data_IF_191815123821
#
_entry.id   IF_191815123821
#
_cell.length_a   1.000
_cell.length_b   1.000
_cell.length_c   1.000
_cell.angle_alpha   90.00
_cell.angle_beta   90.00
_cell.angle_gamma   90.00
#
_symmetry.space_group_name_H-M   'P 1'
#
loop_
_entity.id
_entity.type
_entity.pdbx_description
1 polymer ?
#
# COMPACT_ATOMS: atom_id res chain seq x y z
N UNK A 1 -25.60 8.50 28.67
CA UNK A 1 -25.50 8.31 27.28
C UNK A 1 -24.22 7.76 27.11
N UNK A 2 -24.00 6.53 27.11
CA UNK A 2 -22.67 6.15 27.02
C UNK A 2 -23.01 5.57 25.43
N UNK A 3 -21.76 6.08 24.71
CA UNK A 3 -21.46 6.38 23.32
C UNK A 3 -20.44 4.84 23.43
N UNK A 4 -21.49 3.79 23.07
CA UNK A 4 -20.79 2.38 22.41
C UNK A 4 -20.81 2.67 21.02
N UNK A 5 -19.59 3.14 20.57
CA UNK A 5 -19.05 2.95 19.32
C UNK A 5 -18.09 1.64 19.58
N UNK A 6 -19.42 0.77 18.44
CA UNK A 6 -19.01 -0.38 18.09
C UNK A 6 -17.40 -0.61 16.95
N UNK A 7 -16.52 -0.92 17.62
CA UNK A 7 -15.06 -1.04 17.21
C UNK A 7 -15.24 -2.48 16.66
N UNK A 8 -15.23 -2.64 15.35
CA UNK A 8 -15.63 -4.11 14.75
C UNK A 8 -13.75 -4.50 14.97
N UNK A 9 -14.02 -5.57 15.46
CA UNK A 9 -12.62 -6.65 15.41
C UNK A 9 -12.41 -6.64 14.32
N UNK A 10 -12.95 -6.38 13.31
CA UNK A 10 -11.84 -5.96 11.99
C UNK A 10 -11.34 -4.51 11.58
N UNK A 11 -11.67 -3.66 12.27
CA UNK A 11 -10.37 -2.83 12.78
C UNK A 11 -9.20 -3.39 14.12
N UNK A 12 -9.70 -3.26 14.63
CA UNK A 12 -8.98 -3.99 15.74
C UNK A 12 -7.42 -4.48 15.40
N UNK A 13 -8.11 -5.68 13.90
CA UNK A 13 -6.63 -6.63 13.26
C UNK A 13 -5.80 -5.61 12.33
N UNK A 14 -6.71 -4.52 11.53
CA UNK A 14 -6.05 -3.57 10.71
C UNK A 14 -5.33 -2.85 11.95
N UNK A 15 -5.70 -2.64 12.60
CA UNK A 15 -4.61 -1.86 13.71
C UNK A 15 -3.48 -2.39 14.26
N UNK A 16 -3.52 -3.44 14.19
CA UNK A 16 -2.46 -4.85 14.86
C UNK A 16 -1.68 -5.10 13.70
N UNK A 17 -2.10 -5.11 12.67
CA UNK A 17 -1.33 -5.38 10.99
C UNK A 17 -0.38 -4.30 11.09
N UNK A 18 1.03 -4.79 10.43
CA UNK A 18 1.59 -3.79 9.74
C UNK A 18 1.47 -3.34 8.03
N UNK A 19 1.03 -2.02 8.53
CA UNK A 19 0.43 -1.84 6.75
C UNK A 19 0.95 -2.55 5.55
N UNK A 20 0.07 -3.12 4.73
CA UNK A 20 0.82 -3.55 3.66
C UNK A 20 0.74 -2.84 2.26
N UNK A 21 1.61 -2.71 1.70
CA UNK A 21 1.27 -2.20 -0.01
C UNK A 21 0.06 -2.23 -0.62
N UNK A 22 -0.35 -3.77 -0.26
CA UNK A 22 -1.47 -4.10 -1.29
C UNK A 22 -2.66 -3.52 -0.83
N UNK A 23 -2.82 -2.98 0.25
CA UNK A 23 -4.21 -2.78 0.96
C UNK A 23 -4.56 -1.23 -0.32
N UNK A 24 -5.65 -1.24 -0.92
CA UNK A 24 -6.20 -0.69 -1.63
C UNK A 24 -6.65 0.77 -1.22
N UNK A 25 -7.10 0.38 -0.15
CA UNK A 25 -7.69 1.16 0.82
C UNK A 25 -6.62 2.79 1.18
N UNK A 26 -5.96 2.29 1.06
CA UNK A 26 -4.70 3.52 0.88
C UNK A 26 -4.24 4.05 0.23
N UNK A 27 -3.91 4.98 0.85
CA UNK A 27 -3.62 6.69 -0.40
C UNK A 27 -2.38 5.75 -1.49
N UNK A 28 -1.72 6.19 -2.75
CA UNK A 28 -0.96 5.59 -3.71
C UNK A 28 0.79 6.37 -2.93
N UNK A 29 0.54 7.36 -2.03
CA UNK A 29 1.49 7.86 -1.73
C UNK A 29 2.06 7.00 -0.81
N UNK A 30 1.66 6.22 0.29
CA UNK A 30 1.49 5.50 1.23
C UNK A 30 1.83 4.50 0.82
N UNK A 31 1.47 3.39 -0.04
CA UNK A 31 1.49 2.02 -0.41
C UNK A 31 3.47 2.19 -1.13
N UNK A 32 3.04 3.66 -2.00
CA UNK A 32 4.57 3.15 -2.39
C UNK A 32 5.44 3.86 -1.06
N UNK A 33 5.29 4.80 -0.12
CA UNK A 33 6.40 4.37 0.83
C UNK A 33 6.57 3.40 1.06
N UNK A 34 5.62 2.45 1.68
CA UNK A 34 6.06 1.26 2.18
C UNK A 34 6.95 0.31 1.62
N UNK A 35 6.88 0.66 0.52
CA UNK A 35 7.85 -0.39 -0.81
C UNK A 35 9.11 0.36 -0.66
N UNK A 36 8.97 1.68 -0.43
CA UNK A 36 10.47 2.28 -0.34
C UNK A 36 11.22 1.88 1.15
N UNK A 37 10.20 1.68 2.11
CA UNK A 37 10.84 1.32 3.52
C UNK A 37 11.18 -0.47 3.42
N UNK A 38 10.51 -0.86 2.63
CA UNK A 38 10.90 -2.07 1.73
C UNK A 38 12.29 -2.47 1.50
N UNK A 39 12.21 -1.19 0.71
CA UNK A 39 13.76 -1.14 -0.12
C UNK A 39 14.96 -0.64 0.85
N UNK A 40 14.75 0.28 1.87
CA UNK A 40 16.14 0.22 2.85
C UNK A 40 16.18 -0.39 3.70
N UNK A 41 15.43 -1.61 4.06
CA UNK A 41 15.97 -2.47 4.63
C UNK A 41 17.04 -3.14 3.87
N UNK A 42 18.43 -2.92 4.34
CA UNK A 42 19.32 -3.51 3.88
C UNK A 42 20.58 -4.07 5.23
N UNK A 43 20.77 -4.90 5.37
CA UNK A 43 21.75 -5.50 6.59
C UNK A 43 22.96 -5.72 5.45
N UNK A 44 24.11 -5.21 6.26
CA UNK A 44 25.51 -5.67 5.78
C UNK A 44 26.32 -6.34 6.81
N UNK A 45 27.33 -7.56 6.76
CA UNK A 45 27.66 -8.19 7.22
C UNK A 45 29.87 -7.53 7.07
N UNK A 46 29.50 -7.01 8.24
CA UNK A 46 31.45 -6.74 8.39
C UNK A 46 32.19 -7.62 8.53
N UNK A 47 32.23 -9.18 8.07
CA UNK A 47 32.65 -10.19 7.89
C UNK A 47 33.12 -10.09 5.94
N UNK A 48 32.16 -10.00 5.54
CA UNK A 48 32.05 -10.20 3.88
C UNK A 48 32.76 -8.56 3.74
N UNK A 49 34.05 -9.43 2.76
CA UNK A 49 34.60 -8.06 2.22
C UNK A 49 33.73 -7.25 1.31
N UNK A 50 33.91 -6.00 0.87
CA UNK A 50 33.04 -4.87 0.15
C UNK A 50 33.11 -5.08 -0.98
N UNK A 51 34.51 -6.07 -1.24
CA UNK A 51 34.60 -6.22 -3.05
C UNK A 51 33.20 -7.38 -3.36
N UNK A 52 32.72 -8.07 -2.27
CA UNK A 52 31.80 -9.16 -2.84
C UNK A 52 30.44 -8.68 -2.89
N UNK A 53 30.34 -7.42 -2.29
CA UNK A 53 29.02 -6.62 -2.42
C UNK A 53 29.19 -5.59 -3.79
N UNK A 54 30.47 -5.26 -4.25
CA UNK A 54 30.45 -4.79 -5.57
C UNK A 54 30.39 -5.72 -6.56
N UNK A 55 31.07 -7.06 -6.38
CA UNK A 55 30.36 -7.85 -7.20
C UNK A 55 28.92 -8.54 -7.99
N UNK A 56 28.43 -8.80 -6.36
CA UNK A 56 26.83 -9.37 -6.32
C UNK A 56 26.31 -7.91 -6.71
N UNK A 57 26.45 -6.77 -6.42
CA UNK A 57 26.02 -5.78 -7.08
C UNK A 57 25.30 -5.93 -8.59
N UNK A 58 26.60 -6.02 -9.45
CA UNK A 58 26.34 -6.14 -11.10
C UNK A 58 24.75 -7.27 -10.98
N UNK A 59 24.50 -8.26 -10.18
CA UNK A 59 23.29 -9.28 -10.64
C UNK A 59 22.23 -8.36 -10.04
N UNK A 60 22.48 -7.73 -9.00
CA UNK A 60 21.16 -7.70 -8.12
C UNK A 60 20.56 -6.42 -9.28
N UNK A 61 21.25 -5.63 -9.26
CA UNK A 61 21.00 -4.36 -10.85
C UNK A 61 20.31 -5.20 -11.82
N UNK A 62 21.04 -6.32 -12.39
CA UNK A 62 20.58 -7.00 -13.52
C UNK A 62 18.60 -7.40 -13.15
N UNK A 63 19.47 -8.34 -11.95
CA UNK A 63 17.54 -8.83 -11.33
C UNK A 63 16.61 -7.72 -11.30
N UNK A 64 16.76 -6.40 -10.99
CA UNK A 64 15.89 -5.12 -11.12
C UNK A 64 15.32 -5.10 -12.53
N UNK A 65 16.20 -5.16 -13.63
CA UNK A 65 16.04 -4.84 -14.98
C UNK A 65 15.08 -6.26 -15.16
N UNK A 66 15.50 -7.38 -14.83
CA UNK A 66 14.04 -8.59 -15.31
C UNK A 66 12.98 -8.32 -14.69
N UNK A 67 12.64 -8.23 -13.28
CA UNK A 67 11.63 -7.66 -12.76
C UNK A 67 10.87 -6.61 -13.73
N UNK A 68 11.59 -5.36 -14.12
CA UNK A 68 11.02 -4.35 -14.95
C UNK A 68 10.16 -5.37 -15.89
N UNK A 69 11.31 -5.40 -16.54
CA UNK A 69 10.85 -6.32 -18.23
C UNK A 69 9.59 -7.37 -18.18
N UNK A 70 9.30 -8.42 -16.60
CA UNK A 70 8.51 -8.76 -16.64
C UNK A 70 7.19 -8.38 -16.20
N UNK A 71 7.29 -6.55 -15.66
CA UNK A 71 6.12 -5.97 -15.32
C UNK A 71 5.63 -5.72 -14.01
N UNK A 72 6.63 -6.83 -12.95
CA UNK A 72 6.79 -6.73 -11.58
C UNK A 72 7.27 -5.22 -11.43
N UNK A 73 6.21 -4.48 -11.27
CA UNK A 73 7.02 -2.85 -10.51
C UNK A 73 7.68 -2.74 -9.44
N UNK A 74 6.89 -3.63 -8.68
CA UNK A 74 7.15 -3.27 -6.43
C UNK A 74 7.89 -4.14 -6.56
N UNK A 75 8.51 -5.58 -7.12
CA UNK A 75 9.76 -5.88 -7.25
C UNK A 75 11.13 -5.24 -7.56
N UNK A 76 10.65 -5.15 -8.98
CA UNK A 76 11.75 -3.83 -9.54
C UNK A 76 12.01 -2.42 -8.71
N UNK A 77 10.95 -2.01 -8.18
CA UNK A 77 11.21 -0.83 -7.14
C UNK A 77 11.86 -0.73 -5.82
N UNK A 78 11.56 -2.13 -5.38
CA UNK A 78 12.11 -2.99 -3.96
C UNK A 78 13.54 -2.80 -3.85
N UNK A 79 13.65 -3.23 -5.03
CA UNK A 79 15.14 -4.17 -5.59
C UNK A 79 16.16 -3.00 -5.84
N UNK A 80 15.67 -1.97 -6.72
CA UNK A 80 16.34 -0.43 -7.03
C UNK A 80 16.57 -0.03 -5.59
N UNK A 81 15.69 0.45 -5.06
CA UNK A 81 16.06 1.01 -3.83
C UNK A 81 17.02 0.44 -2.89
N UNK A 82 16.82 -1.14 -2.80
CA UNK A 82 17.90 -1.75 -1.58
C UNK A 82 19.03 -1.90 -2.50
N UNK A 83 19.30 -1.85 -3.91
CA UNK A 83 20.76 -1.96 -4.23
C UNK A 83 21.39 0.01 -4.16
N UNK A 84 20.46 0.73 -4.32
CA UNK A 84 20.59 2.40 -3.57
C UNK A 84 21.03 2.47 -2.42
N UNK A 85 20.25 2.20 -1.76
CA UNK A 85 20.48 2.03 -0.44
C UNK A 85 21.81 1.52 0.20
N UNK A 86 21.95 0.06 -0.63
CA UNK A 86 23.33 -0.55 -0.45
C UNK A 86 24.67 -0.13 -0.36
N UNK A 87 24.59 0.70 -2.06
CA UNK A 87 25.77 1.61 -2.14
C UNK A 87 26.04 2.60 -2.07
N UNK A 88 24.96 3.95 -1.50
CA UNK A 88 25.09 4.99 -1.33
C UNK A 88 25.04 4.97 0.57
N UNK A 89 24.30 4.40 1.30
CA UNK A 89 24.28 4.29 2.28
C UNK A 89 25.16 3.12 3.15
N UNK A 90 25.19 2.12 2.99
CA UNK A 90 25.50 1.31 3.90
C UNK A 90 27.17 0.70 3.19
N UNK A 91 27.09 0.27 2.43
CA UNK A 91 28.71 -0.07 1.83
C UNK A 91 29.50 0.97 2.16
N UNK A 92 29.48 2.29 1.84
CA UNK A 92 30.58 3.47 2.31
C UNK A 92 30.74 3.28 3.60
N UNK A 93 29.85 2.86 4.99
CA UNK A 93 30.33 2.75 6.04
C UNK A 93 30.96 1.99 6.84
N UNK A 94 31.24 0.19 5.55
CA UNK A 94 31.95 -0.07 6.19
C UNK A 94 33.04 -0.24 6.10
N UNK A 95 33.83 -1.10 7.23
CA UNK A 95 35.33 -0.55 7.78
C UNK A 95 36.63 -0.84 6.77
N UNK A 96 36.20 -1.64 5.47
CA UNK A 96 37.65 -2.15 4.59
C UNK A 96 36.75 -1.27 3.02
N UNK A 97 35.95 -0.66 2.86
CA UNK A 97 35.45 0.18 1.62
C UNK A 97 36.79 0.61 1.23
N UNK A 98 37.44 1.64 1.76
CA UNK A 98 38.66 2.54 1.04
C UNK A 98 39.61 1.95 0.83
N UNK A 99 39.50 0.01 1.03
CA UNK A 99 40.65 -0.41 0.23
C UNK A 99 40.23 -1.14 -0.94
N UNK A 100 38.93 -0.71 -1.31
CA UNK A 100 38.42 -1.57 -2.56
C UNK A 100 38.78 -0.99 -3.61
N UNK A 101 39.41 -1.45 -4.57
CA UNK A 101 39.83 -0.94 -6.19
C UNK A 101 38.40 0.27 -6.97
N UNK A 102 39.36 1.19 -7.93
CA UNK A 102 38.17 2.31 -8.61
C UNK A 102 37.83 1.72 -9.01
N UNK A 103 38.38 0.58 -10.08
CA UNK A 103 37.24 0.23 -10.88
C UNK A 103 36.18 -1.00 -10.93
N UNK A 104 36.07 -1.39 -9.51
CA UNK A 104 34.85 -2.06 -9.09
C UNK A 104 34.16 -0.89 -8.24
N UNK A 105 34.61 -0.19 -8.04
CA UNK A 105 33.62 1.07 -7.30
C UNK A 105 32.89 1.76 -8.56
N UNK A 106 33.78 2.15 -9.89
CA UNK A 106 33.17 2.59 -10.96
C UNK A 106 32.42 1.84 -11.28
N UNK A 107 32.34 0.71 -11.62
CA UNK A 107 31.17 0.31 -12.14
C UNK A 107 29.72 0.17 -11.49
N UNK A 108 29.96 0.02 -10.09
CA UNK A 108 28.93 0.44 -9.37
C UNK A 108 28.17 2.01 -9.47
N UNK A 109 29.30 2.94 -9.64
CA UNK A 109 28.32 4.41 -9.59
C UNK A 109 28.17 4.87 -10.76
N UNK A 110 28.71 3.79 -11.97
CA UNK A 110 28.07 4.28 -13.18
C UNK A 110 26.67 3.46 -13.46
N UNK A 111 26.28 2.49 -12.98
CA UNK A 111 25.08 1.80 -12.97
C UNK A 111 23.83 2.24 -11.50
N UNK A 112 24.78 3.39 -10.56
CA UNK A 112 23.62 3.80 -10.08
C UNK A 112 22.99 5.20 -10.73
N UNK A 113 23.89 5.77 -11.15
CA UNK A 113 24.09 7.39 -12.13
C UNK A 113 22.98 6.92 -13.32
N UNK A 114 23.33 6.09 -14.27
CA UNK A 114 22.79 5.85 -15.10
C UNK A 114 21.63 5.23 -15.73
N UNK A 115 21.03 3.98 -14.38
CA UNK A 115 20.15 3.21 -14.58
C UNK A 115 19.35 3.32 -13.35
N UNK A 116 19.91 2.94 -11.72
CA UNK A 116 19.00 2.76 -11.12
C UNK A 116 18.40 3.90 -10.59
N UNK A 117 18.72 5.25 -10.19
CA UNK A 117 18.23 6.22 -10.32
C UNK A 117 17.29 6.86 -11.16
N UNK A 118 17.32 6.43 -12.27
CA UNK A 118 16.49 6.89 -13.44
C UNK A 118 15.12 5.81 -13.38
N UNK A 119 15.53 4.22 -13.20
CA UNK A 119 14.53 3.30 -13.00
C UNK A 119 14.26 3.52 -11.98
N UNK A 120 14.14 3.50 -10.73
CA UNK A 120 13.61 4.24 -9.13
C UNK A 120 12.65 5.16 -9.34
N UNK A 121 12.89 6.55 -10.12
CA UNK A 121 11.72 7.56 -10.25
C UNK A 121 11.26 7.18 -11.56
N UNK A 122 11.38 6.71 -12.16
CA UNK A 122 10.05 6.47 -13.52
C UNK A 122 9.49 5.47 -12.50
N UNK A 123 9.66 3.64 -12.16
CA UNK A 123 9.02 3.28 -11.72
C UNK A 123 7.81 3.83 -10.03
N UNK A 124 8.79 4.51 -9.80
CA UNK A 124 8.27 5.58 -8.84
C UNK A 124 6.61 6.29 -9.04
N UNK A 125 6.96 6.95 -10.33
CA UNK A 125 5.30 7.92 -11.26
C UNK A 125 4.62 6.73 -11.84
N UNK A 126 5.10 5.39 -12.41
CA UNK A 126 4.19 4.40 -12.56
C UNK A 126 3.11 3.56 -11.19
N UNK A 127 4.15 3.44 -10.36
CA UNK A 127 3.36 2.89 -9.20
C UNK A 127 2.42 3.93 -8.20
N UNK A 128 3.06 5.11 -8.08
CA UNK A 128 1.67 6.18 -8.04
C UNK A 128 0.68 6.18 -8.86
N UNK A 129 0.35 6.54 -10.55
CA UNK A 129 -0.72 5.92 -11.37
C UNK A 129 -1.59 4.81 -10.93
N UNK A 130 -0.71 4.00 -10.96
CA UNK A 130 -1.22 2.51 -10.75
C UNK A 130 -2.29 2.51 -9.63
N UNK A 131 -1.58 2.80 -8.37
CA UNK A 131 -2.34 2.60 -7.14
C UNK A 131 -3.15 4.05 -6.59
N UNK A 132 -3.32 4.99 -7.55
CA UNK A 132 -4.11 6.27 -7.64
C UNK A 132 -5.34 5.69 -8.23
N UNK A 133 -5.00 5.05 -9.07
CA UNK A 133 -6.38 4.34 -10.00
C UNK A 133 -7.01 3.52 -9.29
N UNK A 134 -6.20 1.95 -8.69
CA UNK A 134 -6.93 1.42 -7.85
C UNK A 134 -7.53 1.56 -6.21
N UNK A 135 -7.13 3.34 -5.72
CA UNK A 135 -7.53 3.50 -4.67
C UNK A 135 -9.02 4.22 -5.15
N UNK A 136 -9.12 5.18 -5.75
CA UNK A 136 -10.08 5.76 -7.08
C UNK A 136 -11.50 4.94 -7.23
N UNK A 137 -11.07 3.59 -7.38
CA UNK A 137 -12.27 2.36 -7.87
C UNK A 137 -12.58 2.43 -6.08
N UNK A 138 -11.71 1.75 -5.41
CA UNK A 138 -12.06 1.43 -3.81
C UNK A 138 -12.78 2.52 -3.43
N UNK A 139 -12.95 3.78 -3.19
CA UNK A 139 -13.41 4.76 -2.76
C UNK A 139 -15.21 4.94 -3.59
N UNK A 140 -15.07 4.89 -4.95
CA UNK A 140 -16.38 4.86 -5.42
C UNK A 140 -16.94 3.49 -5.16
N UNK A 141 -16.35 2.44 -4.77
CA UNK A 141 -17.32 1.10 -4.91
C UNK A 141 -17.55 1.49 -2.92
N UNK A 142 -17.00 1.92 -2.17
CA UNK A 142 -17.47 2.31 -0.70
C UNK A 142 -18.23 3.17 -0.69
N UNK A 143 -18.65 4.21 -1.88
CA UNK A 143 -19.65 5.35 -1.78
C UNK A 143 -20.90 4.60 -1.67
N UNK A 144 -20.66 4.03 -3.38
CA UNK A 144 -21.71 3.64 -3.83
C UNK A 144 -22.59 2.18 -3.18
N UNK A 145 -21.78 1.52 -1.83
CA UNK A 145 -22.05 0.61 -1.13
C UNK A 145 -23.06 1.38 0.18
N UNK A 146 -22.27 2.58 0.28
CA UNK A 146 -23.15 3.70 1.13
C UNK A 146 -24.34 4.34 1.21
N UNK A 147 -24.28 4.69 0.01
CA UNK A 147 -25.55 5.20 -0.79
C UNK A 147 -26.94 4.10 -0.86
N UNK A 148 -26.34 2.62 -1.18
CA UNK A 148 -27.54 1.45 -1.36
C UNK A 148 -28.10 1.53 0.23
N UNK A 149 -26.86 1.05 1.42
CA UNK A 149 -27.16 0.97 2.51
C UNK A 149 -28.23 1.81 3.37
N UNK A 150 -28.13 2.91 2.61
CA UNK A 150 -29.00 4.38 3.45
C UNK A 150 -30.06 4.64 2.80
N UNK A 151 -30.29 4.01 1.40
CA UNK A 151 -31.32 4.18 0.94
C UNK A 151 -32.41 2.48 1.17
N UNK A 152 -31.52 1.92 1.89
CA UNK A 152 -32.43 0.27 2.38
C UNK A 152 -32.79 0.67 3.73
N UNK A 153 -32.13 1.61 4.65
CA UNK A 153 -32.55 1.76 5.76
C UNK A 153 -33.55 3.01 5.96
N UNK A 154 -34.09 4.05 4.64
CA UNK A 154 -34.72 4.59 4.21
C UNK A 154 -36.32 4.27 3.90
N UNK A 155 -36.55 3.01 3.08
CA UNK A 155 -37.22 2.17 2.74
C UNK A 155 -37.72 1.51 3.86
N UNK A 156 -37.11 0.76 4.64
CA UNK A 156 -37.59 0.05 5.95
C UNK A 156 -38.24 0.86 6.94
N UNK A 157 -38.36 2.11 6.86
CA UNK A 157 -38.26 2.97 7.79
C UNK A 157 -39.18 3.77 7.21
N UNK A 158 -39.67 3.66 6.25
CA UNK A 158 -41.31 3.89 5.53
C UNK A 158 -41.90 3.23 5.84
N UNK A 159 -41.26 1.74 5.08
CA UNK A 159 -42.61 0.54 5.19
C UNK A 159 -42.99 0.15 7.32
N UNK A 160 -42.01 0.54 8.11
CA UNK A 160 -42.83 0.19 9.30
C UNK A 160 -43.95 1.80 9.65
N UNK A 161 -43.72 2.99 9.06
CA UNK A 161 -44.21 3.84 9.20
C UNK A 161 -45.59 3.66 8.72
N UNK A 162 -45.71 2.81 7.42
CA UNK A 162 -46.50 2.47 6.42
C UNK A 162 -47.62 1.24 7.49
N UNK A 163 -47.17 0.53 7.49
CA UNK A 163 -47.82 -0.96 8.63
C UNK A 163 -48.27 -0.33 10.02
N UNK A 164 -47.53 1.08 11.23
CA UNK A 164 -48.54 1.67 11.89
C UNK A 164 -50.05 2.57 11.55
N UNK A 165 -49.50 3.13 10.03
CA UNK A 165 -50.76 3.84 10.31
C UNK A 165 -52.05 3.02 9.64
N UNK A 166 -51.56 1.92 8.85
CA UNK A 166 -52.51 0.69 8.85
C UNK A 166 -53.51 0.54 10.07
N UNK A 167 -52.32 0.04 11.27
CA UNK A 167 -53.33 -0.80 12.53
C UNK A 167 -54.29 0.49 13.07
N UNK A 168 -53.58 1.40 12.76
CA UNK A 168 -54.39 2.59 13.64
C UNK A 168 -55.81 2.96 13.02
N UNK A 169 -55.92 2.61 11.63
CA UNK A 169 -56.64 2.60 11.05
C UNK A 169 -57.78 1.55 11.05
N UNK A 170 -57.25 0.67 10.97
CA UNK A 170 -58.17 -1.18 11.89
C UNK A 170 -58.73 -1.14 13.06
N UNK A 171 -57.86 -0.29 14.20
CA UNK A 171 -58.34 -0.10 15.25
C UNK A 171 -59.79 0.86 15.72
N UNK A 172 -59.27 1.92 15.11
CA UNK A 172 -59.96 3.05 15.03
C UNK A 172 -61.67 2.51 14.31
N UNK A 173 -61.61 2.04 12.92
CA UNK A 173 -62.53 1.00 12.48
C UNK A 173 -63.44 0.07 13.58
N UNK A 174 -62.71 -0.56 14.65
CA UNK A 174 -62.93 -1.41 15.35
C UNK A 174 -64.24 -0.97 16.34
N UNK A 175 -63.87 0.27 17.05
CA UNK A 175 -64.34 1.22 18.34
C UNK A 175 -65.72 1.53 17.80
N UNK A 176 -65.56 2.05 16.22
CA UNK A 176 -66.39 2.48 15.77
C UNK A 176 -68.12 1.59 15.89
N UNK A 177 -68.40 0.96 16.44
CA UNK A 177 -69.13 0.12 15.82
C UNK A 177 -70.42 -0.17 17.47
N UNK A 178 -69.94 -0.05 18.28
CA UNK A 178 -70.21 -0.22 19.70
C UNK A 178 -71.25 0.90 20.57
N UNK A 179 -72.39 0.67 20.33
CA UNK A 179 -73.67 2.12 21.25
C UNK A 179 -72.99 2.30 22.79
#
# INVERSE_FOLDING_TARGET
>A
MTMEQGFSLNMLRKLAADPDYRDVSLPAVDRVRLLSRMGSRVELSEDVPPRHYLRSGVEMERMASVYLQEGRLENAYVLYNKFITLFVEKLPAHRDYQQCSLPEKQLIMKKLQEVAFPRKDELKKLLQEKYSLEHSEYLRAQAATAEAEGRGLQLQQLSLLGDDRGRGQEENRGWGLQL
#
